data_IF_241175233561
#
_entry.id   IF_241175233561
#
_cell.length_a   1.000
_cell.length_b   1.000
_cell.length_c   1.000
_cell.angle_alpha   90.00
_cell.angle_beta   90.00
_cell.angle_gamma   90.00
#
_symmetry.space_group_name_H-M   'P 1'
#
loop_
_entity.id
_entity.type
_entity.pdbx_description
1 polymer ?
#
# COMPACT_ATOMS: atom_id res chain seq x y z
N UNK A 1 3.86 10.54 4.53
CA UNK A 1 2.74 10.04 5.29
C UNK A 1 3.04 9.05 6.20
N UNK A 2 2.16 9.13 7.20
CA UNK A 2 2.48 8.02 8.43
C UNK A 2 1.35 7.48 8.77
N UNK A 3 1.18 6.33 9.47
CA UNK A 3 0.35 5.40 9.95
C UNK A 3 1.06 4.63 11.00
N UNK A 4 -0.38 4.17 12.01
CA UNK A 4 0.39 3.15 13.21
C UNK A 4 -0.95 1.99 12.91
N UNK A 5 -0.10 1.01 12.66
CA UNK A 5 -0.72 -0.58 12.86
C UNK A 5 -1.72 -0.74 13.86
N UNK A 6 -3.14 -0.74 13.62
CA UNK A 6 -4.02 -0.96 14.96
C UNK A 6 -4.90 -2.29 15.08
N UNK A 7 -4.37 -3.22 13.97
CA UNK A 7 -5.00 -4.71 13.87
C UNK A 7 -4.47 -5.38 12.79
N UNK A 8 -3.78 -6.18 13.23
CA UNK A 8 -3.15 -7.11 12.43
C UNK A 8 -3.55 -8.57 12.78
N UNK A 9 -5.17 -8.68 13.02
CA UNK A 9 -5.53 -10.30 12.81
C UNK A 9 -7.32 -9.66 12.47
N UNK A 10 -7.75 -9.91 10.97
CA UNK A 10 -8.86 -9.89 10.71
C UNK A 10 -9.76 -10.27 11.58
N UNK A 11 -9.94 -11.37 12.27
CA UNK A 11 -10.83 -11.99 13.19
C UNK A 11 -10.92 -11.34 14.36
N UNK A 12 -9.98 -10.52 14.41
CA UNK A 12 -10.30 -9.65 15.64
C UNK A 12 -11.44 -8.21 15.55
N UNK A 13 -11.67 -8.39 13.87
CA UNK A 13 -12.62 -7.07 13.48
C UNK A 13 -14.22 -7.91 13.60
N UNK A 14 -14.79 -6.81 14.36
CA UNK A 14 -16.18 -6.61 14.42
C UNK A 14 -17.29 -6.44 13.57
N UNK A 15 -16.91 -5.86 12.97
CA UNK A 15 -17.10 -4.83 11.70
C UNK A 15 -17.26 -6.40 10.35
N UNK A 16 -18.65 -6.76 10.22
CA UNK A 16 -18.61 -7.74 9.17
C UNK A 16 -18.75 -7.42 8.14
N UNK A 17 -19.13 -6.32 7.55
CA UNK A 17 -18.85 -5.54 6.23
C UNK A 17 -17.76 -5.15 5.83
N UNK A 18 -16.90 -4.61 6.51
CA UNK A 18 -15.48 -4.39 6.48
C UNK A 18 -15.08 -5.72 6.17
N UNK A 19 -15.20 -7.03 7.15
CA UNK A 19 -14.63 -8.39 7.14
C UNK A 19 -14.98 -8.90 5.88
N UNK A 20 -15.63 -8.49 5.28
CA UNK A 20 -16.51 -9.18 4.02
C UNK A 20 -16.19 -8.73 2.93
N UNK A 21 -15.46 -7.06 2.96
CA UNK A 21 -15.01 -6.61 2.17
C UNK A 21 -13.71 -6.80 2.40
N UNK A 22 -13.07 -6.78 2.93
CA UNK A 22 -11.44 -7.42 3.14
C UNK A 22 -11.45 -8.64 2.38
N UNK A 23 -12.09 -9.82 3.64
CA UNK A 23 -11.96 -10.99 2.47
C UNK A 23 -12.14 -11.23 1.18
N UNK A 24 -12.47 -10.33 0.27
CA UNK A 24 -12.37 -10.39 -1.13
C UNK A 24 -10.69 -10.59 -1.58
N UNK A 25 -9.99 -9.59 -0.93
CA UNK A 25 -8.40 -9.32 -1.18
C UNK A 25 -7.55 -10.01 -0.36
N UNK A 26 -8.09 -10.40 0.91
CA UNK A 26 -7.00 -10.74 1.31
C UNK A 26 -7.34 -12.46 2.25
N UNK A 27 -6.48 -13.24 1.38
CA UNK A 27 -6.70 -14.71 2.19
C UNK A 27 -5.98 -15.49 2.45
N UNK A 28 -6.07 -15.01 4.01
CA UNK A 28 -5.45 -15.43 4.85
C UNK A 28 -6.15 -16.25 6.33
N UNK A 29 -6.25 -17.79 6.07
CA UNK A 29 -6.90 -18.77 6.47
C UNK A 29 -7.04 -18.58 8.25
N UNK A 30 -6.43 -18.21 9.15
CA UNK A 30 -5.99 -18.03 10.51
C UNK A 30 -6.22 -16.40 10.65
N UNK A 31 -6.39 -15.56 9.67
CA UNK A 31 -6.76 -14.03 9.56
C UNK A 31 -5.63 -13.04 10.10
N UNK A 32 -4.13 -13.99 10.19
CA UNK A 32 -2.74 -12.94 10.40
C UNK A 32 -2.64 -12.16 9.55
N UNK A 33 -1.87 -11.06 9.55
CA UNK A 33 -1.36 -9.96 8.72
C UNK A 33 -0.18 -9.56 8.95
N UNK A 34 0.56 -9.58 8.32
CA UNK A 34 2.22 -9.41 8.45
C UNK A 34 2.43 -7.64 8.62
N UNK A 35 1.84 -7.38 9.82
CA UNK A 35 2.33 -6.09 10.72
C UNK A 35 2.29 -6.39 11.67
N UNK A 36 2.99 -5.31 12.62
CA UNK A 36 2.81 -5.41 14.22
C UNK A 36 2.04 -4.45 14.78
N UNK A 37 0.73 -4.76 15.90
CA UNK A 37 0.02 -3.69 16.22
C UNK A 37 1.18 -2.46 16.95
N UNK A 38 0.66 -1.33 17.17
CA UNK A 38 1.17 0.23 17.41
C UNK A 38 2.73 0.23 16.44
N UNK A 39 3.20 -0.56 15.89
CA UNK A 39 4.44 0.20 14.91
C UNK A 39 3.76 1.41 14.19
N UNK A 40 4.84 1.99 13.92
CA UNK A 40 4.72 3.05 12.30
C UNK A 40 5.19 2.67 11.63
N UNK A 41 4.60 2.87 10.64
CA UNK A 41 4.82 2.70 8.99
C UNK A 41 4.64 3.73 8.03
N UNK A 42 5.82 3.96 7.18
CA UNK A 42 5.69 4.90 6.44
C UNK A 42 4.61 4.27 4.41
N UNK A 43 3.94 5.19 4.56
CA UNK A 43 2.99 4.52 3.31
C UNK A 43 3.99 5.52 1.83
N UNK A 44 4.06 4.65 1.01
CA UNK A 44 4.93 4.91 -0.50
C UNK A 44 3.75 5.37 -1.04
N UNK A 45 2.75 4.35 -1.31
CA UNK A 45 2.02 5.02 -1.89
C UNK A 45 0.28 4.74 -1.60
N UNK A 46 -0.47 4.89 -2.25
CA UNK A 46 -2.24 4.39 -1.90
C UNK A 46 -2.62 4.27 -3.28
N UNK A 47 -2.87 2.75 -3.30
CA UNK A 47 -4.13 2.76 -4.65
C UNK A 47 -5.43 2.42 -3.71
N UNK A 48 -6.35 2.89 -5.19
CA UNK A 48 -7.92 2.64 -4.39
C UNK A 48 -8.64 1.58 -5.39
N UNK A 49 -8.32 0.40 -4.58
CA UNK A 49 -9.61 -0.53 -5.19
C UNK A 49 -10.55 -0.36 -4.58
N UNK A 50 -11.97 -0.66 -5.30
CA UNK A 50 -13.24 -1.10 -4.89
C UNK A 50 -13.69 0.93 -3.84
N UNK A 51 -13.08 2.34 -4.80
CA UNK A 51 -13.04 2.88 -4.00
C UNK A 51 -12.44 3.25 -2.30
N UNK A 52 -11.84 2.08 -2.22
CA UNK A 52 -11.45 2.04 -0.57
C UNK A 52 -10.02 2.47 -1.04
N UNK A 53 -8.95 2.88 -0.15
CA UNK A 53 -7.60 3.08 -0.15
C UNK A 53 -6.81 2.52 0.40
N UNK A 54 -5.60 1.66 0.03
CA UNK A 54 -4.80 0.63 0.14
C UNK A 54 -3.39 1.86 0.19
N UNK A 55 -2.78 1.09 1.41
CA UNK A 55 -1.46 1.42 2.03
C UNK A 55 -0.52 0.65 1.28
N UNK A 56 0.58 1.04 0.77
CA UNK A 56 1.45 -0.12 0.10
C UNK A 56 2.73 0.63 1.11
N UNK A 57 3.06 -0.89 2.08
CA UNK A 57 4.32 -0.36 3.23
C UNK A 57 5.26 -1.56 2.83
N UNK A 58 6.06 -1.50 3.67
CA UNK A 58 7.25 -2.64 3.81
C UNK A 58 6.84 -2.73 5.56
N UNK A 59 6.53 -4.24 5.48
CA UNK A 59 6.16 -4.64 6.73
C UNK A 59 7.74 -5.32 7.54
N UNK A 60 8.41 -5.46 6.71
CA UNK A 60 10.03 -5.61 7.08
C UNK A 60 11.11 -4.40 6.36
N UNK A 61 12.03 -4.59 7.27
CA UNK A 61 13.26 -3.35 6.36
C UNK A 61 13.71 -4.09 5.40
N UNK A 62 13.92 -5.28 5.25
CA UNK A 62 14.71 -6.19 3.70
C UNK A 62 13.44 -5.71 3.12
N UNK A 63 12.35 -5.83 2.92
CA UNK A 63 11.50 -6.02 2.31
C UNK A 63 11.74 -4.70 0.66
N UNK A 64 11.84 -5.42 -0.77
CA UNK A 64 12.31 -5.19 -2.21
C UNK A 64 11.19 -4.63 -2.27
N UNK A 65 10.01 -4.34 -1.96
CA UNK A 65 8.78 -3.27 -2.76
C UNK A 65 7.81 -3.52 -1.44
N UNK A 66 6.80 -2.41 -1.40
CA UNK A 66 6.02 -2.18 -0.49
C UNK A 66 4.54 -3.32 -0.90
N UNK A 67 4.03 -3.64 -0.33
CA UNK A 67 2.50 -4.66 -0.13
C UNK A 67 1.49 -3.58 0.22
N UNK A 68 0.14 -3.78 -0.48
CA UNK A 68 -0.56 -3.58 -0.39
C UNK A 68 -1.44 -3.89 1.20
N UNK A 69 -1.58 -2.81 1.75
CA UNK A 69 -2.67 -3.47 3.19
C UNK A 69 -3.87 -2.15 3.26
N UNK A 70 -4.96 -2.80 3.67
CA UNK A 70 -5.84 -1.96 3.66
C UNK A 70 -6.18 -0.97 4.30
N UNK A 71 -6.66 0.36 4.66
CA UNK A 71 -6.23 1.52 5.29
C UNK A 71 -7.17 1.60 6.58
N UNK A 72 -8.21 0.62 6.65
CA UNK A 72 -8.78 0.70 7.78
C UNK A 72 -7.90 -0.54 8.88
N UNK A 73 -7.29 -1.30 8.84
CA UNK A 73 -5.90 -1.69 9.49
C UNK A 73 -4.93 -0.38 10.55
N UNK A 74 -5.38 0.55 9.99
CA UNK A 74 -4.25 1.68 10.71
C UNK A 74 -4.92 3.01 11.02
N UNK A 75 -4.36 3.65 12.33
CA UNK A 75 -4.86 5.06 12.41
C UNK A 75 -3.71 5.98 11.50
N UNK A 76 -3.93 7.27 11.13
CA UNK A 76 -3.18 8.00 10.45
C UNK A 76 -2.45 8.78 11.73
N UNK A 77 -0.57 8.84 11.46
CA UNK A 77 -0.60 9.52 12.64
C UNK A 77 0.28 11.17 12.00
N UNK A 78 0.41 10.94 10.77
CA UNK A 78 0.87 11.80 9.42
C UNK A 78 0.09 11.61 8.49
N UNK A 79 -1.07 12.72 8.13
CA UNK A 79 -1.67 12.35 7.11
C UNK A 79 -0.92 13.22 5.87
N UNK A 80 -0.36 14.30 6.02
CA UNK A 80 0.70 15.10 4.47
C UNK A 80 0.89 13.83 3.15
N UNK A 81 0.47 14.31 2.50
CA UNK A 81 1.07 13.51 1.22
C UNK A 81 2.59 13.77 0.94
N UNK A 82 2.97 12.74 0.38
CA UNK A 82 4.20 13.00 0.49
C UNK A 82 4.42 13.75 -1.10
N UNK A 83 5.79 14.59 -0.90
CA UNK A 83 6.33 15.56 -2.47
C UNK A 83 6.40 14.82 -3.30
N UNK A 84 6.63 13.67 -3.38
CA UNK A 84 6.69 12.87 -4.37
C UNK A 84 5.73 12.26 -4.67
N UNK A 85 4.31 12.06 -4.31
CA UNK A 85 3.25 11.57 -4.98
C UNK A 85 2.40 12.77 -6.21
N UNK A 86 1.99 11.95 -7.10
CA UNK A 86 1.03 12.45 -8.18
C UNK A 86 -0.39 11.52 -7.71
N UNK A 87 -1.01 12.24 -8.06
CA UNK A 87 -2.47 11.55 -8.73
C UNK A 87 -2.44 10.84 -10.11
N UNK A 88 -2.71 9.73 -9.98
CA UNK A 88 -2.57 9.49 -11.20
C UNK A 88 -4.12 8.07 -11.65
N UNK A 89 -4.58 8.25 -12.58
CA UNK A 89 -5.68 7.62 -12.86
C UNK A 89 -5.84 6.80 -14.14
N UNK A 90 -5.87 5.29 -14.52
CA UNK A 90 -5.29 4.34 -15.13
C UNK A 90 -6.46 4.19 -15.44
N UNK A 91 -7.23 4.01 -16.40
CA UNK A 91 -8.16 2.75 -17.55
C UNK A 91 -7.55 1.25 -17.99
N UNK A 92 -8.20 0.51 -16.55
CA UNK A 92 -7.92 -1.13 -16.58
C UNK A 92 -8.91 -1.64 -17.71
N UNK A 93 -8.82 -1.94 -18.58
CA UNK A 93 -10.00 -2.18 -19.76
C UNK A 93 -10.83 -3.34 -19.35
N UNK A 94 -10.49 -4.23 -18.73
CA UNK A 94 -11.42 -4.74 -17.94
C UNK A 94 -12.25 -4.63 -16.66
N UNK A 95 -11.25 -3.98 -15.50
CA UNK A 95 -11.07 -3.62 -14.26
C UNK A 95 -11.95 -2.64 -13.78
N UNK A 96 -11.94 -1.55 -14.89
CA UNK A 96 -12.64 -0.50 -14.92
C UNK A 96 -11.51 0.88 -14.51
N UNK A 97 -11.57 1.90 -13.41
CA UNK A 97 -10.56 2.84 -13.39
C UNK A 97 -9.96 2.92 -12.53
N UNK A 98 -8.73 2.72 -12.48
CA UNK A 98 -7.66 2.71 -11.06
C UNK A 98 -7.55 3.83 -10.93
N UNK A 99 -7.40 4.75 -9.78
CA UNK A 99 -6.74 5.69 -9.14
C UNK A 99 -5.55 5.65 -8.01
N UNK A 100 -4.78 6.15 -8.38
CA UNK A 100 -3.72 6.24 -6.69
C UNK A 100 -3.14 7.63 -6.71
N UNK A 101 -2.38 7.49 -5.82
CA UNK A 101 -1.47 8.58 -5.46
C UNK A 101 0.13 7.76 -4.94
N UNK A 102 0.89 8.15 -5.97
CA UNK A 102 2.16 7.33 -5.94
C UNK A 102 3.31 8.16 -6.64
N UNK A 103 4.17 7.71 -6.48
CA UNK A 103 5.36 8.63 -7.25
C UNK A 103 5.45 8.40 -9.00
N UNK A 104 6.41 9.41 -9.31
CA UNK A 104 6.06 9.56 -10.93
C UNK A 104 6.09 8.73 -11.79
N UNK A 105 7.13 7.36 -11.88
CA UNK A 105 7.36 6.03 -12.37
C UNK A 105 6.45 5.41 -12.08
N UNK A 106 5.60 5.35 -11.30
CA UNK A 106 4.37 4.46 -11.23
C UNK A 106 3.73 5.06 -11.90
N UNK A 107 3.47 6.23 -11.66
CA UNK A 107 2.16 7.27 -11.96
C UNK A 107 1.96 6.64 -13.46
N UNK A 108 2.92 6.84 -14.09
CA UNK A 108 2.98 7.03 -15.43
C UNK A 108 3.36 5.55 -16.37
N UNK A 109 3.85 4.61 -15.76
CA UNK A 109 4.37 3.33 -15.92
C UNK A 109 2.92 1.92 -15.25
N UNK A 110 2.19 1.92 -16.17
CA UNK A 110 1.07 0.81 -15.36
C UNK A 110 1.75 -0.97 -15.06
N UNK A 111 2.81 -1.04 -15.57
CA UNK A 111 3.61 -1.94 -15.34
C UNK A 111 4.81 -1.80 -14.60
N UNK A 112 4.69 -0.48 -13.89
CA UNK A 112 6.17 -0.26 -12.85
C UNK A 112 5.97 -1.63 -11.74
N UNK A 113 4.88 -1.35 -11.29
CA UNK A 113 4.33 -1.91 -9.85
C UNK A 113 4.96 -3.96 -10.40
N UNK A 114 4.47 -4.25 -11.54
CA UNK A 114 4.64 -5.69 -11.80
C UNK A 114 6.25 -5.94 -12.47
N UNK A 115 7.15 -5.09 -12.77
CA UNK A 115 8.27 -5.30 -12.46
C UNK A 115 8.75 -5.20 -11.73
N UNK A 116 8.66 -4.13 -10.39
CA UNK A 116 8.93 -4.56 -9.24
C UNK A 116 9.30 -5.35 -8.32
N UNK A 117 7.88 -6.22 -8.52
CA UNK A 117 7.51 -7.59 -7.85
C UNK A 117 8.77 -8.45 -8.72
N UNK A 118 8.69 -8.37 -10.06
CA UNK A 118 9.36 -9.43 -10.58
C UNK A 118 10.76 -9.68 -10.28
N UNK A 119 11.45 -8.27 -9.69
CA UNK A 119 12.86 -8.14 -9.42
C UNK A 119 13.82 -7.34 -10.62
N UNK A 120 13.15 -6.25 -11.61
CA UNK A 120 13.34 -5.80 -12.15
C UNK A 120 14.37 -4.77 -11.78
N UNK A 121 15.43 -4.77 -12.28
CA UNK A 121 17.10 -3.95 -11.69
C UNK A 121 16.42 -2.42 -11.19
N UNK A 122 15.81 -2.01 -12.62
CA UNK A 122 15.79 -0.39 -12.64
C UNK A 122 14.64 -0.36 -11.75
N UNK A 123 13.55 -0.54 -12.05
CA UNK A 123 12.27 -0.58 -10.69
C UNK A 123 13.19 -0.86 -9.35
N UNK A 124 13.75 -1.29 -9.08
CA UNK A 124 14.08 -1.95 -7.43
C UNK A 124 14.92 -0.60 -7.08
N UNK A 125 15.83 -0.38 -7.81
CA UNK A 125 16.76 1.08 -7.42
C UNK A 125 15.83 2.14 -7.30
N UNK A 126 14.67 2.48 -8.53
CA UNK A 126 13.84 3.40 -8.30
C UNK A 126 13.25 3.47 -6.72
N UNK A 127 12.61 2.22 -6.74
CA UNK A 127 11.94 2.26 -5.59
C UNK A 127 12.31 2.57 -4.20
N UNK A 128 13.78 1.71 -4.27
CA UNK A 128 14.55 2.29 -3.02
C UNK A 128 15.16 3.62 -2.67
N UNK A 129 15.41 4.25 -3.86
CA UNK A 129 15.85 5.78 -4.16
C UNK A 129 14.42 6.31 -3.42
N UNK A 130 13.11 6.37 -3.99
CA UNK A 130 12.16 6.95 -3.19
C UNK A 130 11.97 6.57 -2.22
N UNK A 131 12.07 5.44 -1.53
CA UNK A 131 11.92 4.53 -0.16
C UNK A 131 12.90 5.72 0.75
N UNK A 132 14.08 5.94 0.52
CA UNK A 132 15.00 6.61 1.34
C UNK A 132 14.29 8.30 1.56
N UNK A 133 13.79 8.79 0.06
CA UNK A 133 13.18 9.68 0.17
C UNK A 133 12.11 10.07 1.14
N UNK A 134 11.44 9.09 1.20
CA UNK A 134 9.58 8.72 1.94
C UNK A 134 10.16 8.78 3.02
N UNK A 135 11.27 8.07 3.45
CA UNK A 135 11.69 7.61 4.89
C UNK A 135 11.70 8.75 5.67
N UNK A 136 11.93 10.12 5.08
CA UNK A 136 12.88 11.19 5.38
C UNK A 136 11.56 12.29 5.94
N UNK A 137 10.59 12.15 5.43
CA UNK A 137 9.88 13.20 5.82
C UNK A 137 8.80 13.29 6.87
#
# INVERSE_FOLDING_TARGET
>A
MKVVCKVNNLNSLSDERLLARLKKYISMPDGEIDLDVGKEYTVYGVVFWDNSPWYYLCSEEYDEYPKPFAAELFSVLDGRLSLYWKLSVVDQEEEGVLSSLVFDEWANNSSFYELLIEGDSEAVELFRSYRQLMNQE
#
